data_IF_463101417512
#
_entry.id   IF_463101417512
#
_cell.length_a   1.000
_cell.length_b   1.000
_cell.length_c   1.000
_cell.angle_alpha   90.00
_cell.angle_beta   90.00
_cell.angle_gamma   90.00
#
_symmetry.space_group_name_H-M   'P 1'
#
loop_
_entity.id
_entity.type
_entity.pdbx_description
1 polymer ?
#
# COMPACT_ATOMS: atom_id res chain seq x y z
N UNK A 1 -8.82 14.43 -18.63
CA UNK A 1 -8.30 12.98 -18.11
C UNK A 1 -7.52 13.02 -16.52
N UNK A 2 -8.13 12.71 -15.78
CA UNK A 2 -7.22 12.62 -14.55
C UNK A 2 -6.07 12.13 -14.13
N UNK A 3 -4.66 12.65 -14.39
CA UNK A 3 -3.54 12.67 -14.47
C UNK A 3 -3.15 11.55 -13.01
N UNK A 4 -3.67 9.77 -13.57
CA UNK A 4 -3.40 8.99 -12.62
C UNK A 4 -2.11 8.42 -11.73
N UNK A 5 -1.09 9.94 -12.03
CA UNK A 5 0.01 9.82 -11.40
C UNK A 5 0.08 9.74 -9.77
N UNK A 6 -0.86 10.63 -9.60
CA UNK A 6 -0.60 11.67 -7.97
C UNK A 6 -1.35 10.69 -7.15
N UNK A 7 -2.43 9.84 -7.67
CA UNK A 7 -3.26 9.23 -6.32
C UNK A 7 -2.46 7.71 -5.76
N UNK A 8 -1.66 7.70 -6.50
CA UNK A 8 -0.54 6.19 -5.62
C UNK A 8 0.98 6.87 -5.32
N UNK A 9 1.17 7.90 -5.06
CA UNK A 9 2.45 8.40 -4.28
C UNK A 9 2.72 7.44 -2.82
N UNK A 10 1.43 7.82 -2.15
CA UNK A 10 1.07 7.41 -0.85
C UNK A 10 2.27 5.77 -0.51
N UNK A 11 1.69 4.99 -1.65
CA UNK A 11 2.28 3.74 -1.80
C UNK A 11 3.74 3.92 -1.95
N UNK A 12 3.99 4.40 -3.04
CA UNK A 12 5.80 4.42 -3.10
C UNK A 12 6.59 5.34 -2.28
N UNK A 13 5.89 5.73 -1.33
CA UNK A 13 6.43 6.51 0.35
C UNK A 13 6.22 5.50 1.20
N UNK A 14 5.36 4.64 1.25
CA UNK A 14 5.06 3.43 1.76
C UNK A 14 6.29 2.62 1.69
N UNK A 15 6.53 1.86 0.73
CA UNK A 15 7.89 1.13 -0.20
C UNK A 15 9.21 2.09 0.61
N UNK A 16 9.69 3.31 0.43
CA UNK A 16 10.51 3.83 0.83
C UNK A 16 10.50 3.98 2.61
N UNK A 17 9.66 3.87 3.19
CA UNK A 17 9.67 3.68 4.71
C UNK A 17 9.70 2.46 5.14
N UNK A 18 9.14 1.20 5.01
CA UNK A 18 9.07 -0.13 4.42
C UNK A 18 10.40 -0.23 4.17
N UNK A 19 11.71 0.02 3.29
CA UNK A 19 12.89 -0.48 3.05
C UNK A 19 13.30 0.12 4.06
N UNK A 20 13.12 1.39 4.24
CA UNK A 20 14.11 2.12 6.01
C UNK A 20 14.07 1.42 7.30
N UNK A 21 13.41 0.66 7.24
CA UNK A 21 12.99 -0.07 8.21
C UNK A 21 13.22 -1.55 7.91
N UNK A 22 14.18 -1.88 7.07
CA UNK A 22 14.52 -3.66 6.43
C UNK A 22 13.61 -4.39 6.50
N UNK A 23 11.95 -3.83 5.80
CA UNK A 23 10.66 -4.54 5.58
C UNK A 23 11.07 -4.62 4.24
N UNK A 24 12.09 -5.45 3.60
CA UNK A 24 12.44 -5.26 2.24
C UNK A 24 11.51 -6.54 1.64
N UNK A 25 11.06 -7.40 2.04
CA UNK A 25 9.96 -8.16 1.52
C UNK A 25 8.79 -7.83 0.44
N UNK A 26 7.86 -6.75 1.79
CA UNK A 26 6.92 -6.71 1.82
C UNK A 26 6.84 -5.32 1.05
N UNK A 27 8.06 -4.60 1.11
CA UNK A 27 7.94 -3.11 -0.06
C UNK A 27 8.16 -4.25 -1.23
N UNK A 28 9.58 -5.21 -1.41
CA UNK A 28 9.12 -5.65 -2.90
C UNK A 28 7.79 -6.16 -3.74
N UNK A 29 7.09 -6.92 -2.25
CA UNK A 29 5.92 -7.19 -2.98
C UNK A 29 4.40 -5.87 -3.43
N UNK A 30 4.36 -4.78 -2.44
CA UNK A 30 3.98 -3.18 -2.94
C UNK A 30 4.50 -2.93 -3.81
N UNK A 31 5.64 -3.13 -4.36
CA UNK A 31 6.42 -2.00 -5.29
C UNK A 31 5.70 -3.20 -7.23
N UNK A 32 6.46 -4.62 -6.83
CA UNK A 32 5.86 -5.81 -7.81
C UNK A 32 3.98 -5.15 -8.10
N UNK A 33 3.21 -5.11 -7.04
CA UNK A 33 1.43 -5.20 -7.51
C UNK A 33 1.53 -3.76 -7.95
N UNK A 34 2.62 -2.80 -7.84
CA UNK A 34 2.43 -1.13 -8.24
C UNK A 34 2.96 -1.01 -9.87
N UNK A 35 4.04 -1.76 -10.06
CA UNK A 35 4.75 -1.51 -11.69
C UNK A 35 5.12 -2.88 -12.24
N UNK A 36 4.60 -4.11 -11.62
CA UNK A 36 4.94 -5.12 -12.15
C UNK A 36 3.85 -5.75 -12.97
N UNK A 37 2.55 -5.57 -12.29
CA UNK A 37 1.62 -6.36 -12.45
C UNK A 37 0.34 -5.38 -13.59
N UNK A 38 0.11 -6.38 -14.58
CA UNK A 38 -0.78 -5.46 -15.59
C UNK A 38 -2.50 -5.74 -14.91
N UNK A 39 -2.74 -4.63 -14.31
CA UNK A 39 -4.16 -4.49 -13.34
C UNK A 39 -5.11 -4.28 -15.29
N UNK A 40 -6.32 -5.29 -14.56
CA UNK A 40 -7.18 -4.56 -15.65
C UNK A 40 -8.12 -3.35 -15.45
N UNK A 41 -8.23 -3.05 -13.84
CA UNK A 41 -9.12 -2.46 -13.17
C UNK A 41 -8.15 -1.67 -12.12
N UNK A 42 -8.38 -0.06 -11.53
CA UNK A 42 -7.67 0.53 -10.65
C UNK A 42 -8.11 -0.67 -9.21
N UNK A 43 -9.42 -0.78 -9.29
CA UNK A 43 -10.12 -1.40 -7.90
C UNK A 43 -9.14 -2.87 -7.61
N UNK A 44 -8.92 -3.63 -8.97
CA UNK A 44 -8.11 -4.56 -8.45
C UNK A 44 -6.53 -4.48 -7.95
N UNK A 45 -6.12 -3.66 -8.15
CA UNK A 45 -4.43 -2.83 -8.16
C UNK A 45 -4.77 -2.47 -6.56
N UNK A 46 -5.81 -1.62 -6.33
CA UNK A 46 -6.29 -0.99 -4.88
C UNK A 46 -6.61 -1.62 -3.93
N UNK A 47 -7.40 -2.87 -4.02
CA UNK A 47 -7.93 -4.32 -3.43
C UNK A 47 -6.34 -5.29 -3.18
N UNK A 48 -5.19 -5.19 -3.89
CA UNK A 48 -4.29 -6.22 -3.78
C UNK A 48 -3.26 -5.55 -3.12
N UNK A 49 -3.06 -3.74 -3.41
CA UNK A 49 -2.41 -3.43 -2.52
C UNK A 49 -3.01 -3.32 -0.89
N UNK A 50 -4.25 -3.35 -0.71
CA UNK A 50 -4.87 -3.47 0.27
C UNK A 50 -4.45 -4.75 1.33
N UNK A 51 -4.34 -5.72 0.60
CA UNK A 51 -4.33 -7.08 1.46
C UNK A 51 -2.89 -6.97 1.36
N UNK A 52 -1.75 -6.56 0.77
CA UNK A 52 -0.72 -6.55 1.60
C UNK A 52 0.00 -5.74 3.04
N UNK A 53 -0.75 -4.46 2.67
CA UNK A 53 -0.69 -3.65 3.72
C UNK A 53 -1.50 -4.49 5.18
N UNK A 54 -2.69 -5.16 5.10
CA UNK A 54 -3.45 -6.02 5.91
C UNK A 54 -2.52 -7.18 6.08
N UNK A 55 -2.34 -7.78 5.48
CA UNK A 55 -0.99 -8.82 6.17
C UNK A 55 0.21 -8.46 7.06
N UNK A 56 1.02 -7.55 6.51
CA UNK A 56 1.87 -6.65 6.64
C UNK A 56 1.54 -6.34 8.32
N UNK A 57 0.65 -5.41 8.65
CA UNK A 57 0.14 -5.25 9.84
C UNK A 57 -0.46 -6.12 10.59
N UNK A 58 -1.14 -7.06 10.49
CA UNK A 58 -0.93 -8.39 11.29
C UNK A 58 0.17 -9.21 11.46
N UNK A 59 1.32 -9.13 10.81
CA UNK A 59 2.37 -9.54 11.33
C UNK A 59 2.98 -8.80 12.05
N UNK A 60 3.58 -7.53 11.78
CA UNK A 60 4.09 -6.39 12.42
C UNK A 60 3.06 -5.26 13.23
N UNK A 61 2.63 -5.53 14.62
CA UNK A 61 1.51 -4.74 15.10
C UNK A 61 1.76 -3.41 15.36
N UNK A 62 3.33 -3.66 15.83
CA UNK A 62 4.27 -2.64 16.04
C UNK A 62 5.05 -2.03 15.44
N UNK A 63 5.14 -1.09 14.44
CA UNK A 63 6.03 -0.13 13.38
C UNK A 63 6.43 0.88 14.16
N UNK A 64 7.30 1.61 13.70
CA UNK A 64 7.46 3.13 14.11
C UNK A 64 6.30 3.71 13.54
N UNK A 65 6.40 5.23 14.29
CA UNK A 65 5.13 6.67 13.81
C UNK A 65 5.43 7.33 12.24
N UNK A 66 6.78 7.16 11.78
CA UNK A 66 6.51 7.33 10.64
C UNK A 66 6.24 5.97 9.15
N UNK A 67 6.47 4.79 9.61
CA UNK A 67 5.95 3.97 8.98
C UNK A 67 4.43 3.86 9.04
N UNK A 68 3.92 4.09 10.23
CA UNK A 68 2.94 3.63 10.51
C UNK A 68 1.54 5.20 9.87
N UNK A 69 2.63 6.48 10.07
CA UNK A 69 1.65 7.31 9.05
C UNK A 69 1.85 6.86 7.43
N UNK A 70 2.48 6.43 7.57
CA UNK A 70 2.57 5.87 5.73
C UNK A 70 1.50 4.77 5.52
N UNK A 71 1.02 4.11 6.30
CA UNK A 71 0.29 2.89 6.10
C UNK A 71 -1.42 3.80 6.33
N UNK A 72 -1.52 4.64 7.25
CA UNK A 72 -2.47 5.03 7.45
C UNK A 72 -2.93 6.26 6.32
N UNK A 73 -1.97 6.67 5.72
CA UNK A 73 -2.36 7.14 3.89
C UNK A 73 -2.76 6.14 3.22
N UNK A 74 -1.96 5.29 3.12
CA UNK A 74 -2.76 4.18 2.25
C UNK A 74 -3.74 3.62 2.39
N UNK A 75 -4.17 3.53 3.84
CA UNK A 75 -5.03 2.70 4.21
C UNK A 75 -6.88 3.57 3.64
N UNK A 76 -6.12 5.37 3.66
CA UNK A 76 -7.56 5.89 3.03
C UNK A 76 -7.99 5.70 1.55
N UNK A 77 -6.56 5.24 0.74
CA UNK A 77 -7.25 4.92 -0.71
C UNK A 77 -7.60 3.66 -0.60
N UNK A 78 -7.11 2.80 0.31
CA UNK A 78 -8.05 1.65 -0.18
C UNK A 78 -9.22 2.00 0.20
N UNK A 79 -9.80 2.16 1.56
CA UNK A 79 -10.91 2.29 2.13
C UNK A 79 -11.87 3.09 1.39
N UNK A 80 -11.45 4.21 0.27
CA UNK A 80 -12.23 5.16 -0.44
C UNK A 80 -12.45 4.04 -1.89
N UNK A 81 -11.68 2.80 -2.05
CA UNK A 81 -11.89 1.85 -3.36
C UNK A 81 -12.56 0.87 -3.12
N UNK A 82 -12.34 0.45 -1.76
CA UNK A 82 -12.73 -1.08 -0.96
C UNK A 82 -13.25 -0.74 0.48
N UNK A 83 -14.98 0.04 0.72
CA UNK A 83 -15.53 0.44 1.92
C UNK A 83 -15.86 -0.61 2.50
N UNK A 84 -15.67 -2.00 2.40
CA UNK A 84 -15.67 -2.82 3.44
C UNK A 84 -14.13 -3.56 3.62
N UNK A 85 -13.47 -2.43 3.06
CA UNK A 85 -11.82 -3.23 3.41
C UNK A 85 -11.61 -3.74 4.94
N UNK A 86 -11.13 -4.79 5.42
CA UNK A 86 -11.57 -5.17 6.89
C UNK A 86 -10.40 -3.96 7.79
N UNK A 87 -10.95 -3.49 8.67
CA UNK A 87 -10.62 -2.79 9.47
C UNK A 87 -9.59 -3.44 10.85
#
# INVERSE_FOLDING_TARGET
MPSGSDDYDCFRELIQELRREHFDEVAGRIDSILNDVAWTTGSELVGELGAAICDFERTQPVVSPSLRSALERCARIVVRVWPDFPK
#
